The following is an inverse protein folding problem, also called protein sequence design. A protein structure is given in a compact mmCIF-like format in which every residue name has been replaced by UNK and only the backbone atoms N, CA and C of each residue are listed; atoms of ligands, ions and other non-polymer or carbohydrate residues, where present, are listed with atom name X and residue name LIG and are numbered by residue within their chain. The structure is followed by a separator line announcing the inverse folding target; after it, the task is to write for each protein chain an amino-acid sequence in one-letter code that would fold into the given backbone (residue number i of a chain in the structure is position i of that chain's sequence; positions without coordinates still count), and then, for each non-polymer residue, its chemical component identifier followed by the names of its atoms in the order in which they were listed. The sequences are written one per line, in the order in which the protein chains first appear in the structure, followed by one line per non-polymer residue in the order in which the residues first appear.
data_IF_129405169059
#
_entry.id   IF_129405169059
#
_cell.length_a   1.000
_cell.length_b   1.000
_cell.length_c   1.000
_cell.angle_alpha   90.00
_cell.angle_beta   90.00
_cell.angle_gamma   90.00
#
_symmetry.space_group_name_H-M   'P 1'
#
loop_
_entity.id
_entity.type
_entity.pdbx_description
1 polymer ?
#
# COMPACT_ATOMS: atom_id res chain seq x y z
N UNK A 1 12.56 -1.22 10.73
CA UNK A 1 13.33 -2.00 10.94
C UNK A 1 13.24 -3.01 9.91
N UNK A 2 12.04 -3.61 10.18
CA UNK A 2 11.46 -5.05 9.26
C UNK A 2 11.74 -5.13 7.45
N UNK A 3 11.59 -3.24 6.94
CA UNK A 3 11.56 -3.71 5.72
C UNK A 3 12.51 -2.82 5.10
N UNK A 4 13.87 -3.12 5.81
CA UNK A 4 15.35 -2.13 5.49
C UNK A 4 16.45 -2.79 6.58
N UNK A 5 17.21 -3.92 6.86
CA UNK A 5 17.62 -3.69 8.11
C UNK A 5 19.13 -3.43 7.94
N UNK A 6 19.05 -2.43 7.51
CA UNK A 6 20.10 -1.37 7.23
C UNK A 6 20.56 -1.53 5.71
N UNK A 7 21.83 -1.69 5.05
CA UNK A 7 22.39 -1.58 3.46
C UNK A 7 21.63 -2.35 2.87
N UNK A 8 20.82 -1.68 1.54
CA UNK A 8 20.38 -2.46 1.07
C UNK A 8 21.04 -2.06 -0.71
N UNK A 9 20.00 -3.18 -1.59
CA UNK A 9 20.90 -2.57 -2.97
C UNK A 9 19.78 -2.20 -3.92
N UNK A 10 19.55 -1.54 -4.64
CA UNK A 10 18.35 -0.50 -5.53
C UNK A 10 18.94 -0.73 -7.02
N UNK A 11 18.35 -1.08 -8.33
CA UNK A 11 18.59 -0.84 -9.80
C UNK A 11 17.69 0.42 -9.79
N UNK A 12 18.41 1.32 -9.28
CA UNK A 12 17.96 3.37 -9.38
C UNK A 12 18.42 3.43 -10.92
N UNK A 13 17.24 4.32 -11.40
CA UNK A 13 17.37 5.02 -12.97
C UNK A 13 16.47 6.59 -12.87
N UNK A 14 16.95 7.41 -13.45
CA UNK A 14 16.76 8.59 -14.03
C UNK A 14 16.03 8.84 -15.16
N UNK A 15 14.87 8.99 -15.79
CA UNK A 15 15.18 9.39 -17.08
C UNK A 15 14.95 10.80 -17.39
N UNK A 16 15.97 11.61 -17.91
CA UNK A 16 15.37 12.90 -18.50
C UNK A 16 14.41 13.21 -19.78
N UNK A 17 13.18 13.75 -19.47
CA UNK A 17 12.35 14.04 -20.89
C UNK A 17 11.69 12.90 -20.83
N UNK A 18 11.41 11.95 -19.74
CA UNK A 18 10.54 11.09 -19.28
C UNK A 18 9.35 11.36 -19.18
N UNK A 19 8.00 11.21 -19.62
CA UNK A 19 6.47 10.96 -18.81
C UNK A 19 7.00 9.33 -17.45
N UNK A 20 5.57 9.41 -17.18
CA UNK A 20 5.30 8.32 -16.22
C UNK A 20 4.93 6.63 -17.03
N UNK A 21 4.89 6.78 -17.89
CA UNK A 21 4.48 5.84 -19.17
C UNK A 21 5.82 5.45 -19.97
N UNK A 22 6.85 6.05 -19.88
CA UNK A 22 8.05 6.31 -20.15
C UNK A 22 9.27 5.16 -18.99
N UNK A 23 8.77 5.69 -17.74
CA UNK A 23 9.19 5.27 -16.92
C UNK A 23 8.66 3.24 -16.99
N UNK A 24 7.34 3.29 -17.19
CA UNK A 24 6.79 2.05 -16.63
C UNK A 24 6.83 1.19 -17.66
N UNK A 25 7.34 1.42 -19.46
CA UNK A 25 8.04 0.95 -19.84
C UNK A 25 9.19 0.03 -20.24
N UNK A 26 9.88 0.54 -19.35
CA UNK A 26 11.68 0.17 -18.74
C UNK A 26 11.70 -0.93 -17.58
N UNK A 27 10.59 -0.42 -16.67
CA UNK A 27 9.91 -1.14 -15.58
C UNK A 27 9.85 -2.09 -15.91
N UNK A 28 8.79 -2.44 -16.76
CA UNK A 28 8.27 -3.51 -17.40
C UNK A 28 9.56 -4.92 -17.96
N UNK A 29 9.99 -3.87 -18.61
CA UNK A 29 10.57 -4.95 -19.39
C UNK A 29 12.04 -5.88 -18.56
N UNK A 30 12.63 -4.75 -17.68
CA UNK A 30 13.43 -5.05 -16.59
C UNK A 30 12.75 -6.81 -15.70
N UNK A 31 11.88 -5.71 -15.14
CA UNK A 31 11.11 -6.70 -14.03
C UNK A 31 10.87 -8.01 -14.92
N UNK A 32 9.69 -7.87 -15.83
CA UNK A 32 9.94 -8.92 -16.55
C UNK A 32 10.99 -10.22 -17.42
N UNK A 33 11.32 -9.64 -17.30
CA UNK A 33 12.96 -10.51 -18.01
C UNK A 33 13.63 -10.88 -16.97
N UNK A 34 14.09 -10.48 -15.60
CA UNK A 34 14.32 -10.63 -14.68
C UNK A 34 13.16 -11.88 -14.19
N UNK A 35 12.16 -11.82 -13.42
CA UNK A 35 11.69 -11.98 -12.72
C UNK A 35 11.27 -14.14 -13.95
N UNK A 36 11.02 -13.78 -15.01
CA UNK A 36 11.07 -15.15 -16.25
C UNK A 36 12.48 -15.70 -16.09
N UNK A 37 13.50 -14.79 -16.05
CA UNK A 37 14.89 -15.67 -16.13
C UNK A 37 15.34 -16.34 -14.80
N UNK A 38 14.93 -15.94 -13.67
CA UNK A 38 15.31 -16.54 -12.18
C UNK A 38 13.93 -17.05 -11.13
N UNK A 39 12.99 -16.88 -11.94
CA UNK A 39 11.54 -17.33 -11.62
C UNK A 39 12.01 -18.89 -11.39
N UNK A 40 11.25 -20.41 -10.21
CA UNK A 40 11.11 -21.72 -10.41
C UNK A 40 10.51 -22.11 -11.41
N UNK A 41 11.08 -23.18 -12.30
CA UNK A 41 10.57 -23.11 -13.48
C UNK A 41 8.62 -23.65 -13.61
N UNK A 42 8.04 -23.48 -14.47
CA UNK A 42 6.74 -23.50 -14.70
C UNK A 42 5.72 -22.36 -13.50
N UNK A 43 6.76 -21.29 -12.86
CA UNK A 43 6.17 -20.27 -12.81
C UNK A 43 5.15 -19.02 -13.72
N UNK A 44 4.31 -18.28 -13.47
CA UNK A 44 3.85 -17.78 -14.33
C UNK A 44 3.79 -16.06 -13.71
N UNK A 45 4.39 -14.98 -14.77
CA UNK A 45 4.96 -13.87 -14.59
C UNK A 45 4.23 -12.80 -15.29
N UNK A 46 3.52 -12.06 -14.66
CA UNK A 46 2.81 -11.04 -15.10
C UNK A 46 3.65 -10.63 -16.60
N UNK A 47 2.92 -10.42 -17.59
CA UNK A 47 3.33 -9.92 -18.90
C UNK A 47 2.92 -8.42 -18.95
N UNK A 48 3.84 -7.79 -19.43
CA UNK A 48 3.61 -6.38 -20.23
C UNK A 48 2.10 -5.87 -21.33
N UNK A 49 1.42 -5.14 -20.85
CA UNK A 49 1.43 -4.08 -20.20
C UNK A 49 0.85 -4.81 -18.39
N UNK A 50 1.57 -4.00 -17.51
CA UNK A 50 0.87 -4.38 -15.80
C UNK A 50 -0.15 -3.82 -16.09
N UNK A 51 -1.26 -4.52 -14.93
CA UNK A 51 -2.57 -3.36 -14.68
C UNK A 51 -1.59 -2.31 -14.09
N UNK A 52 -2.62 -1.17 -14.08
CA UNK A 52 -2.26 0.16 -13.44
C UNK A 52 -3.92 0.32 -12.31
N UNK A 53 -3.29 0.68 -11.22
CA UNK A 53 -4.72 0.51 -10.17
C UNK A 53 -4.61 1.40 -9.07
N UNK A 54 -5.25 2.84 -9.58
CA UNK A 54 -5.44 3.97 -8.82
C UNK A 54 -5.41 4.07 -7.20
N UNK A 55 -4.22 4.54 -6.38
CA UNK A 55 -4.47 4.98 -4.73
C UNK A 55 -5.88 4.63 -4.66
N UNK A 56 -6.78 5.53 -4.94
CA UNK A 56 -7.95 5.19 -4.50
C UNK A 56 -8.69 3.56 -4.31
N UNK A 57 -8.59 3.96 -5.83
CA UNK A 57 -9.15 2.10 -6.36
C UNK A 57 -8.10 0.88 -5.25
N UNK A 58 -7.05 1.30 -5.21
CA UNK A 58 -6.13 -0.05 -4.15
C UNK A 58 -6.66 -0.04 -2.69
N UNK A 59 -7.15 1.11 -2.03
CA UNK A 59 -7.47 1.02 -0.72
C UNK A 59 -9.10 0.35 -0.88
N UNK A 60 -10.10 0.85 -2.18
CA UNK A 60 -11.16 0.43 -1.97
C UNK A 60 -11.34 -0.97 -1.72
N UNK A 61 -10.64 -1.67 -2.98
CA UNK A 61 -10.55 -3.02 -3.37
C UNK A 61 -9.79 -4.07 -2.78
N UNK A 62 -8.73 -3.74 -2.17
CA UNK A 62 -7.66 -4.15 -1.47
C UNK A 62 -7.54 -3.61 -0.02
N UNK A 63 -7.84 -2.43 0.04
CA UNK A 63 -7.58 -1.97 1.44
C UNK A 63 -6.24 -1.80 1.70
N UNK A 64 -5.52 -1.60 0.81
CA UNK A 64 -3.61 -1.36 0.95
C UNK A 64 -3.25 -0.48 -0.62
N UNK A 65 -2.45 -0.16 -0.25
CA UNK A 65 -1.92 0.32 -1.83
C UNK A 65 -0.57 -1.19 -1.95
N UNK A 66 -0.55 -1.62 -1.22
CA UNK A 66 0.38 -2.76 -2.14
C UNK A 66 -0.55 -4.66 -1.74
N UNK A 67 -1.49 -4.79 -2.89
CA UNK A 67 -2.29 -5.59 -2.73
C UNK A 67 -1.49 -7.01 -3.53
N UNK A 68 -2.19 -7.90 -3.14
CA UNK A 68 -1.49 -9.37 -3.36
C UNK A 68 -2.66 -9.99 -4.62
N UNK A 69 -2.37 -9.51 -6.07
CA UNK A 69 -3.29 -10.34 -7.03
C UNK A 69 -3.43 -11.49 -6.93
N UNK A 70 -2.86 -12.07 -6.38
CA UNK A 70 -2.99 -13.70 -6.61
C UNK A 70 -4.23 -14.13 -5.23
N UNK A 71 -4.64 -12.96 -4.94
CA UNK A 71 -6.11 -13.10 -4.15
C UNK A 71 -7.19 -12.31 -4.79
N UNK A 72 -8.15 -13.63 -5.25
CA UNK A 72 -8.94 -13.01 -6.23
C UNK A 72 -10.09 -12.43 -5.38
N UNK A 73 -10.01 -12.50 -4.23
CA UNK A 73 -11.39 -12.35 -3.15
C UNK A 73 -10.98 -10.25 -3.28
N UNK A 74 -12.13 -9.64 -3.25
CA UNK A 74 -12.15 -8.08 -3.73
C UNK A 74 -12.96 -7.53 -2.48
N UNK A 75 -12.63 -6.11 -1.92
CA UNK A 75 -13.30 -5.47 -1.02
C UNK A 75 -14.60 -4.76 -1.90
N UNK A 76 -15.65 -4.51 -1.10
CA UNK A 76 -16.98 -3.87 -1.83
C UNK A 76 -17.57 -2.72 -1.07
N UNK A 77 -17.73 -2.12 -1.26
CA UNK A 77 -18.61 -0.90 -0.29
C UNK A 77 -19.95 -1.03 -0.42
N UNK A 78 -20.18 -1.37 0.70
CA UNK A 78 -21.96 -1.37 1.19
C UNK A 78 -22.25 -0.28 2.25
N UNK A 79 -21.40 0.68 2.49
CA UNK A 79 -22.10 1.67 3.07
C UNK A 79 -23.21 2.33 2.89
N UNK A 80 -23.36 2.89 2.00
CA UNK A 80 -24.78 3.82 1.61
C UNK A 80 -26.19 2.55 1.49
N UNK A 81 -25.63 1.15 1.29
CA UNK A 81 -26.44 0.14 1.64
C UNK A 81 -27.44 -0.16 3.12
N UNK A 82 -26.01 -0.02 3.94
CA UNK A 82 -26.24 -0.18 5.54
C UNK A 82 -26.60 0.86 6.45
N UNK A 83 -26.77 2.16 5.51
CA UNK A 83 -27.29 3.23 6.24
C UNK A 83 -28.60 3.41 5.91
N UNK A 84 -29.24 2.48 4.97
CA UNK A 84 -30.38 2.13 4.99
C UNK A 84 -31.70 1.41 5.86
N UNK A 85 -30.42 -0.12 6.22
CA UNK A 85 -30.75 -0.97 6.76
C UNK A 85 -31.29 -0.55 8.22
N UNK A 86 -31.46 -1.53 8.95
CA UNK A 86 -32.04 -1.24 10.03
C UNK A 86 -31.11 -1.67 11.52
N UNK A 87 -29.88 -2.05 11.12
CA UNK A 87 -28.53 -2.62 11.89
C UNK A 87 -27.99 -1.48 12.41
N UNK A 88 -28.34 -0.47 12.88
CA UNK A 88 -27.75 0.59 13.97
C UNK A 88 -26.27 0.28 14.10
N UNK A 89 -25.86 -0.89 14.77
CA UNK A 89 -23.79 -0.77 14.54
C UNK A 89 -23.31 -0.24 13.44
N UNK A 90 -23.64 -0.46 12.19
CA UNK A 90 -23.34 0.51 11.26
C UNK A 90 -23.74 1.58 10.67
N UNK A 91 -24.63 2.30 11.16
CA UNK A 91 -25.08 3.61 10.79
C UNK A 91 -23.95 4.78 11.55
N UNK A 92 -23.35 5.87 10.49
CA UNK A 92 -22.39 6.51 10.64
C UNK A 92 -21.25 5.95 10.56
N UNK A 93 -21.00 5.03 9.95
CA UNK A 93 -19.28 4.03 9.77
C UNK A 93 -19.37 3.60 8.17
N UNK A 94 -18.54 3.82 7.46
CA UNK A 94 -18.15 2.95 6.44
C UNK A 94 -18.36 1.27 6.78
N UNK A 95 -18.93 0.71 5.68
CA UNK A 95 -19.32 -0.32 5.65
C UNK A 95 -18.66 -1.13 4.35
N UNK A 96 -17.52 -2.11 4.67
CA UNK A 96 -17.02 -2.82 3.87
C UNK A 96 -17.22 -4.04 3.90
N UNK A 97 -17.38 -5.08 2.77
CA UNK A 97 -17.49 -6.26 2.58
C UNK A 97 -16.74 -7.37 1.86
N UNK A 98 -16.62 -8.50 1.90
CA UNK A 98 -15.83 -9.77 1.64
C UNK A 98 -16.73 -10.79 1.00
N UNK A 99 -16.81 -11.13 -0.56
CA UNK A 99 -17.82 -12.26 -0.67
C UNK A 99 -16.50 -13.38 -0.84
N UNK A 100 -16.85 -14.27 -0.64
CA UNK A 100 -16.03 -15.16 -0.52
C UNK A 100 -17.24 -16.61 -0.82
N UNK A 101 -16.40 -17.19 -2.30
CA UNK A 101 -17.46 -18.00 -3.04
C UNK A 101 -17.10 -19.21 -2.57
N UNK A 102 -17.47 -19.29 -1.29
CA UNK A 102 -17.48 -21.13 -0.40
C UNK A 102 -18.19 -20.83 0.71
N UNK A 103 -18.99 -22.04 0.85
CA UNK A 103 -19.67 -21.96 2.09
C UNK A 103 -18.67 -22.40 3.19
N UNK A 104 -18.49 -21.68 4.49
CA UNK A 104 -17.70 -22.01 5.65
C UNK A 104 -18.66 -23.20 6.79
N UNK A 105 -17.26 -23.83 7.49
CA UNK A 105 -17.84 -24.37 8.26
C UNK A 105 -17.73 -23.93 9.61
N UNK A 106 -18.59 -23.83 10.66
CA UNK A 106 -18.62 -23.34 12.21
C UNK A 106 -16.80 -22.90 12.58
N UNK A 107 -16.42 -23.81 12.36
CA UNK A 107 -15.11 -24.28 12.82
C UNK A 107 -14.08 -22.73 12.02
N UNK A 108 -14.24 -23.11 10.84
CA UNK A 108 -13.53 -21.43 10.29
C UNK A 108 -14.65 -20.15 10.65
N UNK A 109 -15.46 -19.94 10.83
CA UNK A 109 -15.91 -18.64 10.81
C UNK A 109 -15.55 -18.18 12.10
N UNK A 110 -15.41 -19.09 13.15
CA UNK A 110 -14.25 -19.24 15.11
C UNK A 110 -13.00 -18.26 14.75
N UNK A 111 -12.31 -19.69 13.61
CA UNK A 111 -10.97 -18.68 13.52
C UNK A 111 -11.06 -17.29 12.85
N UNK A 112 -12.21 -17.25 11.50
CA UNK A 112 -11.80 -15.79 11.68
C UNK A 112 -12.57 -14.71 12.56
N UNK A 113 -13.10 -14.90 13.52
CA UNK A 113 -13.48 -13.91 14.36
C UNK A 113 -12.52 -13.55 15.50
N UNK A 114 -11.67 -15.11 15.66
CA UNK A 114 -10.81 -14.56 16.66
C UNK A 114 -9.26 -13.92 15.69
N UNK A 115 -9.18 -13.86 14.48
CA UNK A 115 -8.12 -12.99 13.86
C UNK A 115 -8.81 -11.65 14.25
N UNK A 116 -10.06 -11.75 13.22
CA UNK A 116 -10.64 -10.48 13.35
C UNK A 116 -10.24 -9.44 14.74
N UNK A 117 -11.08 -10.13 15.80
CA UNK A 117 -10.19 -9.57 17.11
C UNK A 117 -9.13 -9.01 17.61
N UNK A 118 -8.21 -10.33 16.88
CA UNK A 118 -6.49 -9.79 17.49
C UNK A 118 -6.15 -8.61 16.57
N UNK A 119 -6.54 -8.26 15.50
CA UNK A 119 -6.17 -7.33 14.68
C UNK A 119 -7.03 -5.79 14.83
N UNK A 120 -7.80 -5.62 16.35
CA UNK A 120 -8.68 -4.78 16.93
C UNK A 120 -10.26 -4.60 16.65
N UNK A 121 -10.69 -5.37 15.99
CA UNK A 121 -11.94 -5.37 15.48
C UNK A 121 -12.86 -5.73 16.39
N UNK A 122 -13.86 -5.30 16.58
CA UNK A 122 -14.89 -5.49 18.18
C UNK A 122 -15.71 -6.77 17.43
N UNK A 123 -15.61 -7.44 16.55
CA UNK A 123 -16.59 -8.17 15.94
C UNK A 123 -16.43 -8.26 14.25
N UNK A 124 -16.67 -9.78 14.23
CA UNK A 124 -17.03 -10.07 12.54
C UNK A 124 -18.71 -10.13 12.15
N UNK A 125 -19.32 -9.68 11.32
CA UNK A 125 -20.76 -10.04 10.88
C UNK A 125 -20.28 -10.67 9.83
N UNK A 126 -21.21 -11.63 9.30
CA UNK A 126 -21.26 -12.49 8.20
C UNK A 126 -22.80 -12.60 7.74
N UNK A 127 -23.11 -13.06 6.30
CA UNK A 127 -24.68 -14.35 6.13
C UNK A 127 -24.12 -15.15 5.03
N UNK A 128 -24.27 -16.49 5.46
CA UNK A 128 -24.19 -17.45 4.48
C UNK A 128 -25.46 -17.28 3.41
N UNK A 129 -25.34 -17.76 2.14
CA UNK A 129 -25.83 -17.32 1.10
C UNK A 129 -26.72 -18.90 0.96
N UNK A 130 -27.89 -19.14 1.09
CA UNK A 130 -28.59 -20.43 1.17
C UNK A 130 -28.92 -21.07 -0.32
N UNK A 131 -29.62 -22.25 -0.90
CA UNK A 131 -29.39 -22.74 -2.06
C UNK A 131 -30.69 -21.71 -2.64
N UNK A 132 -31.79 -21.57 -1.94
CA UNK A 132 -32.93 -20.95 -2.41
C UNK A 132 -32.22 -19.34 -2.32
N UNK A 133 -31.62 -18.78 -1.79
CA UNK A 133 -30.74 -17.45 -2.13
C UNK A 133 -31.13 -16.60 -1.01
N UNK A 134 -31.53 -17.38 0.06
CA UNK A 134 -32.18 -16.93 1.29
C UNK A 134 -30.81 -16.81 2.48
N UNK A 135 -30.77 -16.02 2.98
CA UNK A 135 -29.78 -15.76 4.35
C UNK A 135 -30.15 -16.05 5.32
N UNK A 136 -28.70 -16.56 6.05
CA UNK A 136 -28.35 -16.86 7.45
C UNK A 136 -27.14 -16.92 7.89
N UNK A 137 -27.23 -15.70 9.33
CA UNK A 137 -26.03 -15.43 10.03
C UNK A 137 -26.76 -14.56 10.73
N UNK A 138 -25.72 -13.80 11.63
CA UNK A 138 -26.18 -13.05 12.86
C UNK A 138 -26.82 -10.96 12.09
N UNK A 139 -26.64 -11.35 11.17
CA UNK A 139 -27.03 -9.61 10.12
C UNK A 139 -28.56 -10.16 9.34
N UNK A 140 -28.70 -11.16 8.84
CA UNK A 140 -30.34 -11.54 8.25
C UNK A 140 -31.22 -11.08 8.67
N UNK A 141 -31.73 -11.03 9.94
CA UNK A 141 -32.93 -9.79 10.55
C UNK A 141 -32.84 -8.88 10.94
N UNK A 142 -31.55 -8.01 10.18
CA UNK A 142 -31.38 -6.71 10.04
C UNK A 142 -31.82 -6.02 8.41
N UNK A 143 -31.66 -6.70 7.53
CA UNK A 143 -31.54 -6.67 5.94
C UNK A 143 -33.06 -6.97 5.61
N UNK A 144 -34.04 -5.87 5.44
CA UNK A 144 -35.47 -5.92 5.05
C UNK A 144 -35.05 -6.80 3.67
N UNK A 145 -36.29 -7.56 3.36
CA UNK A 145 -36.59 -8.14 2.32
C UNK A 145 -36.68 -7.94 1.15
N UNK A 146 -37.37 -6.23 1.38
CA UNK A 146 -37.05 -5.88 -0.11
C UNK A 146 -35.47 -5.76 -0.53
N UNK A 147 -35.30 -5.05 0.40
CA UNK A 147 -33.27 -4.84 -0.03
C UNK A 147 -32.36 -6.19 0.00
N UNK A 148 -32.91 -7.13 0.32
CA UNK A 148 -31.76 -8.54 -0.12
C UNK A 148 -31.82 -8.58 -1.75
N UNK A 149 -32.38 -8.38 -2.67
CA UNK A 149 -32.26 -8.47 -3.86
C UNK A 149 -30.88 -7.56 -4.04
N UNK A 150 -30.92 -6.40 -3.72
CA UNK A 150 -29.97 -5.25 -3.81
C UNK A 150 -28.22 -5.53 -3.48
N UNK A 151 -28.60 -6.28 -2.61
CA UNK A 151 -27.27 -6.60 -1.56
C UNK A 151 -26.84 -7.91 -3.00
N UNK A 152 -27.89 -8.60 -2.81
CA UNK A 152 -27.27 -9.87 -3.77
C UNK A 152 -26.31 -9.83 -5.21
N UNK A 153 -27.18 -8.27 -5.48
CA UNK A 153 -26.63 -7.87 -6.88
C UNK A 153 -25.03 -6.82 -6.73
N UNK A 154 -25.38 -6.11 -5.29
CA UNK A 154 -24.04 -5.12 -5.14
C UNK A 154 -23.05 -6.50 -4.96
N UNK A 155 -23.03 -7.31 -4.34
CA UNK A 155 -21.99 -8.09 -3.85
C UNK A 155 -21.51 -9.62 -4.50
N UNK A 156 -22.37 -9.61 -6.02
CA UNK A 156 -21.97 -10.51 -6.85
C UNK A 156 -22.67 -11.96 -6.03
N UNK A 157 -23.39 -12.11 -5.57
CA UNK A 157 -23.98 -13.02 -4.17
C UNK A 157 -24.23 -14.60 -5.42
N UNK A 158 -24.32 -15.52 -4.83
CA UNK A 158 -24.66 -16.88 -5.51
C UNK A 158 -25.27 -18.04 -4.24
N UNK A 159 -25.89 -18.74 -4.38
CA UNK A 159 -25.85 -19.68 -3.63
C UNK A 159 -24.77 -20.68 -3.34
N UNK A 160 -24.22 -21.14 -1.88
CA UNK A 160 -23.34 -20.73 -1.06
C UNK A 160 -21.95 -20.18 -0.92
N UNK A 161 -22.46 -18.76 -1.43
CA UNK A 161 -21.28 -18.10 -0.87
C UNK A 161 -21.56 -17.88 0.83
N UNK A 162 -20.09 -17.13 1.09
CA UNK A 162 -20.26 -16.44 2.17
C UNK A 162 -19.91 -14.96 2.77
N UNK A 163 -20.29 -14.09 2.69
CA UNK A 163 -20.30 -12.82 2.74
C UNK A 163 -19.96 -12.32 4.12
N UNK A 164 -18.90 -11.75 4.31
CA UNK A 164 -18.57 -10.87 5.58
C UNK A 164 -18.33 -9.65 5.76
N UNK A 165 -18.44 -9.02 6.69
CA UNK A 165 -18.69 -7.11 6.76
C UNK A 165 -17.69 -6.72 8.09
N UNK A 166 -17.18 -5.88 7.64
CA UNK A 166 -16.57 -4.94 8.35
C UNK A 166 -17.49 -3.38 8.72
N UNK A 167 -17.01 -2.32 9.84
CA UNK A 167 -17.61 -1.44 9.86
C UNK A 167 -16.79 -0.63 11.27
N UNK A 168 -16.32 0.54 10.54
CA UNK A 168 -15.36 1.51 11.52
C UNK A 168 -15.60 2.87 10.60
N UNK A 169 -14.56 3.55 11.30
CA UNK A 169 -13.98 4.56 10.50
C UNK A 169 -13.18 4.10 8.93
N UNK A 170 -13.20 4.89 8.07
CA UNK A 170 -13.05 5.00 6.55
C UNK A 170 -11.57 4.19 6.97
N UNK A 171 -10.53 4.71 6.99
CA UNK A 171 -9.45 4.23 7.19
C UNK A 171 -8.92 2.69 8.37
N UNK A 172 -9.90 2.64 9.05
CA UNK A 172 -9.84 1.26 9.88
C UNK A 172 -10.48 0.78 8.91
N UNK A 173 -11.79 0.31 8.91
CA UNK A 173 -12.49 -0.09 7.73
C UNK A 173 -11.28 -0.73 6.23
N UNK A 174 -11.08 0.06 5.55
CA UNK A 174 -9.96 -0.45 4.55
C UNK A 174 -8.86 -1.08 5.64
N UNK A 175 -8.32 -0.82 6.10
CA UNK A 175 -7.19 -1.74 6.97
C UNK A 175 -7.54 -3.19 7.23
N UNK A 176 -8.45 -2.85 8.21
CA UNK A 176 -9.35 -4.16 8.95
C UNK A 176 -9.84 -5.10 7.57
N UNK A 177 -10.13 -4.89 6.26
CA UNK A 177 -10.98 -5.38 5.28
C UNK A 177 -9.72 -5.85 4.59
N UNK A 178 -8.57 -5.03 4.53
CA UNK A 178 -7.67 -5.42 3.50
C UNK A 178 -6.60 -6.90 3.98
N UNK A 179 -6.59 -6.63 5.62
CA UNK A 179 -5.86 -7.45 6.35
C UNK A 179 -7.07 -8.87 6.16
N UNK A 180 -8.16 -8.95 6.26
CA UNK A 180 -9.02 -9.84 6.69
C UNK A 180 -8.91 -10.74 5.28
N UNK A 181 -9.36 -10.09 4.06
CA UNK A 181 -9.08 -10.31 2.48
C UNK A 181 -8.31 -11.25 2.28
N UNK A 182 -6.69 -10.69 3.18
CA UNK A 182 -5.36 -11.18 2.63
C UNK A 182 -5.60 -13.06 3.65
N UNK A 183 -6.02 -12.76 5.07
CA UNK A 183 -6.15 -14.27 6.05
C UNK A 183 -7.20 -14.76 5.47
N UNK A 184 -8.38 -14.47 4.96
CA UNK A 184 -9.27 -15.05 3.90
C UNK A 184 -8.74 -16.05 2.89
N UNK A 185 -8.07 -15.45 2.02
CA UNK A 185 -7.26 -15.86 1.10
C UNK A 185 -6.47 -17.29 1.47
N UNK A 186 -5.98 -17.10 2.54
CA UNK A 186 -5.06 -17.94 2.67
C UNK A 186 -5.24 -19.11 3.48
N UNK A 187 -6.00 -19.27 4.31
CA UNK A 187 -7.11 -19.72 5.12
C UNK A 187 -7.33 -21.13 4.24
N UNK A 188 -7.80 -20.31 3.56
CA UNK A 188 -9.17 -20.88 2.62
C UNK A 188 -8.01 -21.90 0.76
N UNK A 189 -6.81 -21.63 0.73
CA UNK A 189 -6.16 -21.81 -0.28
C UNK A 189 -6.54 -21.06 -1.03
N UNK A 190 -6.79 -19.84 -1.64
CA UNK A 190 -7.41 -18.94 -2.60
C UNK A 190 -6.07 -18.60 -3.41
N UNK A 191 -5.05 -18.07 -2.82
CA UNK A 191 -4.07 -17.26 -3.36
C UNK A 191 -3.52 -18.30 -4.50
N UNK A 192 -3.19 -17.66 -5.49
CA UNK A 192 -2.49 -18.46 -6.75
C UNK A 192 -1.30 -18.51 -6.19
N UNK A 193 -0.74 -20.16 -6.82
CA UNK A 193 0.58 -20.34 -6.47
C UNK A 193 1.19 -20.09 -7.43
N UNK A 194 2.55 -20.38 -7.54
CA UNK A 194 4.24 -20.02 -8.34
C UNK A 194 3.78 -19.08 -9.81
N UNK A 195 3.15 -17.83 -8.86
CA UNK A 195 2.89 -17.02 -9.70
C UNK A 195 3.65 -15.49 -9.05
N UNK A 196 4.09 -14.26 -9.97
CA UNK A 196 4.32 -13.22 -9.81
C UNK A 196 2.93 -12.16 -10.46
N UNK A 197 2.67 -11.40 -9.62
CA UNK A 197 1.29 -10.97 -10.07
C UNK A 197 1.89 -9.41 -10.05
N UNK A 198 1.88 -8.30 -11.04
CA UNK A 198 2.65 -7.10 -11.04
C UNK A 198 1.43 -6.58 -11.12
N UNK A 199 1.37 -5.30 -10.35
CA UNK A 199 0.95 -3.88 -10.67
C UNK A 199 1.50 -2.66 -10.44
N UNK A 200 1.31 -1.50 -11.17
CA UNK A 200 1.51 -0.29 -10.64
C UNK A 200 0.21 0.35 -9.63
N UNK A 201 0.57 0.82 -8.64
CA UNK A 201 -0.11 1.65 -8.03
C UNK A 201 -0.23 3.09 -8.25
N UNK A 202 -0.69 4.22 -8.61
CA UNK A 202 -0.51 5.60 -9.08
C UNK A 202 -1.83 6.66 -8.71
N UNK A 203 -1.43 7.82 -9.42
CA UNK A 203 -2.63 8.84 -8.02
C UNK A 203 -2.43 8.93 -6.99
N UNK A 204 -1.12 8.53 -6.27
CA UNK A 204 -1.34 8.95 -4.84
C UNK A 204 -1.51 10.42 -4.40
N UNK A 205 -2.62 10.33 -3.27
CA UNK A 205 -2.52 12.23 -2.68
C UNK A 205 -0.83 12.54 -2.40
N UNK A 206 -1.00 13.92 -2.68
CA UNK A 206 0.47 14.48 -2.49
C UNK A 206 0.29 14.71 -0.73
N UNK A 207 -0.67 15.18 -0.03
CA UNK A 207 -0.94 15.31 1.05
C UNK A 207 -1.76 14.61 1.58
N UNK A 208 -1.72 14.98 2.87
CA UNK A 208 -2.43 13.85 4.12
C UNK A 208 -2.72 15.09 5.14
N UNK A 209 -3.89 15.68 5.95
CA UNK A 209 -4.12 15.39 7.39
C UNK A 209 -3.28 15.04 8.72
N UNK A 210 -2.89 15.63 8.98
CA UNK A 210 -1.59 14.90 10.48
C UNK A 210 -3.02 15.20 11.58
N UNK A 211 -3.23 14.27 12.15
CA UNK A 211 -4.26 14.46 13.19
C UNK A 211 -3.46 14.74 14.15
N UNK A 212 -2.53 14.68 14.59
CA UNK A 212 -1.63 14.59 16.02
C UNK A 212 -1.07 16.09 15.92
N UNK A 213 -0.53 16.33 14.59
CA UNK A 213 0.04 17.85 14.72
C UNK A 213 -1.00 18.96 14.00
N UNK A 214 -2.42 18.49 13.78
CA UNK A 214 -3.08 18.67 13.08
C UNK A 214 -3.02 19.83 12.05
N UNK A 215 -2.06 19.52 11.30
CA UNK A 215 -1.43 20.22 9.62
C UNK A 215 -1.59 19.47 8.23
N UNK A 216 -1.30 19.86 7.34
CA UNK A 216 -1.35 19.41 5.96
C UNK A 216 0.12 19.00 5.73
N UNK A 217 0.30 17.73 6.03
CA UNK A 217 1.83 17.44 5.16
C UNK A 217 1.78 16.27 4.18
N UNK A 218 3.11 15.84 3.32
CA UNK A 218 3.20 15.06 2.20
C UNK A 218 2.92 13.88 2.98
N UNK A 219 1.86 13.41 1.88
CA UNK A 219 1.52 11.90 1.79
C UNK A 219 3.03 11.08 1.78
N UNK A 220 3.84 11.27 1.14
CA UNK A 220 4.76 10.32 0.68
C UNK A 220 5.80 11.11 -0.05
N UNK A 221 6.42 11.43 -1.23
CA UNK A 221 7.68 12.09 -1.77
C UNK A 221 7.36 13.10 -1.85
N UNK A 222 7.93 14.49 -1.14
CA UNK A 222 7.63 16.02 -1.33
C UNK A 222 7.79 16.18 -2.91
N UNK A 223 8.91 15.70 -3.38
CA UNK A 223 9.42 16.22 -4.66
C UNK A 223 8.50 15.62 -6.15
N UNK A 224 7.25 14.65 -5.90
CA UNK A 224 6.89 14.37 -6.78
C UNK A 224 6.28 15.54 -7.67
N UNK A 225 6.31 15.50 -8.85
CA UNK A 225 5.29 16.79 -9.27
C UNK A 225 3.55 16.47 -9.53
N UNK A 226 2.96 17.12 -8.51
CA UNK A 226 1.44 17.31 -9.05
C UNK A 226 1.11 17.61 -10.09
N UNK A 227 -0.18 17.03 -10.25
CA UNK A 227 -0.84 16.72 -11.07
C UNK A 227 -1.51 17.97 -11.34
N UNK A 228 -1.86 18.48 -12.58
CA UNK A 228 -2.39 19.57 -12.79
C UNK A 228 -1.44 21.12 -12.10
N UNK A 229 0.10 20.77 -12.06
CA UNK A 229 0.75 21.89 -11.83
C UNK A 229 0.59 23.04 -10.66
N UNK A 230 1.16 24.20 -10.96
CA UNK A 230 0.81 24.91 -9.77
C UNK A 230 -0.21 25.48 -10.27
N UNK A 231 -1.46 25.46 -11.25
CA UNK A 231 -3.04 25.43 -10.90
C UNK A 231 -3.77 25.02 -10.37
N UNK A 232 -3.19 23.46 -9.94
CA UNK A 232 -4.05 22.86 -9.14
C UNK A 232 -3.34 23.35 -7.22
N UNK A 233 -2.33 23.26 -7.12
CA UNK A 233 -1.87 24.26 -5.96
C UNK A 233 -3.08 25.67 -6.06
N UNK A 234 -2.81 26.12 -6.59
CA UNK A 234 -3.47 27.20 -6.35
C UNK A 234 -4.90 27.71 -6.20
N UNK A 235 -5.72 26.55 -6.88
CA UNK A 235 -7.19 26.24 -7.08
C UNK A 235 -7.81 25.47 -6.20
N UNK A 236 -7.24 23.99 -5.86
CA UNK A 236 -7.68 22.70 -5.44
C UNK A 236 -7.66 22.90 -4.17
N UNK A 237 -8.22 22.20 -3.36
CA UNK A 237 -8.32 21.91 -1.59
C UNK A 237 -7.30 21.01 -1.91
N UNK A 238 -5.98 20.77 -0.99
CA UNK A 238 -4.88 20.42 -1.12
C UNK A 238 -5.03 18.80 -0.78
N UNK A 239 -5.61 18.40 -0.06
CA UNK A 239 -6.34 17.06 0.10
C UNK A 239 -6.49 16.72 -1.04
N UNK A 240 -7.31 17.39 -2.08
CA UNK A 240 -7.49 16.69 -3.41
C UNK A 240 -6.65 16.97 -4.76
N UNK A 241 -5.32 17.17 -4.04
CA UNK A 241 -4.25 17.61 -5.01
C UNK A 241 -3.05 15.88 -5.00
N UNK A 242 -3.61 15.65 -6.60
CA UNK A 242 -2.81 14.11 -6.67
C UNK A 242 -1.30 14.31 -7.08
N UNK A 243 -0.34 12.95 -6.41
CA UNK A 243 0.81 13.57 -7.42
C UNK A 243 1.88 12.38 -8.47
N UNK A 244 1.83 12.49 -9.31
CA UNK A 244 2.74 12.00 -10.51
C UNK A 244 3.36 11.07 -9.59
N UNK A 245 3.45 9.96 -8.57
CA UNK A 245 3.93 9.20 -7.65
C UNK A 245 3.48 7.83 -8.29
N UNK A 246 4.09 6.65 -8.31
CA UNK A 246 3.94 5.43 -8.60
C UNK A 246 4.83 4.50 -7.59
N UNK A 247 4.03 3.42 -7.72
CA UNK A 247 4.79 2.15 -7.02
C UNK A 247 4.67 1.10 -7.88
N UNK A 248 5.43 -0.12 -8.13
CA UNK A 248 5.29 -1.44 -8.62
C UNK A 248 5.42 -2.25 -7.54
N UNK A 249 4.12 -3.08 -7.49
CA UNK A 249 4.01 -4.06 -6.69
C UNK A 249 4.09 -5.05 -7.01
N UNK A 250 4.67 -6.38 -6.21
CA UNK A 250 4.38 -7.98 -6.49
C UNK A 250 3.84 -8.45 -5.40
N UNK A 251 2.62 -9.41 -5.61
CA UNK A 251 2.37 -10.12 -4.49
C UNK A 251 2.42 -9.50 -2.81
N UNK A 252 1.61 -8.66 -3.89
CA UNK A 252 1.55 -7.74 -1.78
C UNK A 252 2.93 -7.53 -1.39
N UNK A 253 4.09 -7.11 -1.92
CA UNK A 253 5.39 -6.58 -1.27
C UNK A 253 5.57 -5.18 -2.76
N UNK A 254 5.78 -4.05 -2.23
CA UNK A 254 5.84 -2.53 -2.90
C UNK A 254 7.92 -2.94 -3.48
N UNK A 255 8.03 -3.28 -4.49
CA UNK A 255 9.54 -3.51 -5.14
C UNK A 255 10.01 -1.96 -5.43
N UNK A 256 9.23 -1.32 -5.51
CA UNK A 256 10.09 0.05 -6.06
C UNK A 256 8.58 1.43 -5.45
N UNK A 257 9.38 2.45 -5.39
CA UNK A 257 8.64 3.62 -5.19
C UNK A 257 9.23 4.28 -6.65
N UNK A 258 8.34 5.17 -7.62
CA UNK A 258 9.04 5.94 -8.41
C UNK A 258 7.84 7.22 -8.48
N UNK A 259 8.46 8.25 -9.10
CA UNK A 259 7.43 9.75 -9.33
C UNK A 259 7.89 10.29 -10.60
N UNK A 260 7.16 11.29 -11.50
CA UNK A 260 7.74 11.93 -12.57
C UNK A 260 8.17 13.36 -11.29
N UNK A 261 9.29 13.89 -11.99
CA UNK A 261 9.75 14.77 -10.49
C UNK A 261 9.43 15.86 -10.61
N UNK A 262 9.13 16.53 -9.56
CA UNK A 262 8.76 18.03 -9.67
C UNK A 262 10.32 19.14 -9.97
N UNK A 263 10.34 19.24 -11.10
CA UNK A 263 11.64 20.09 -10.90
C UNK A 263 11.91 21.88 -11.69
N UNK A 264 10.40 22.16 -11.24
CA UNK A 264 10.03 23.26 -11.25
C UNK A 264 10.01 24.04 -10.19
N UNK A 265 11.10 25.07 -9.79
CA UNK A 265 11.31 25.58 -8.79
C UNK A 265 9.74 26.35 -8.42
N UNK A 266 9.03 27.41 -8.90
CA UNK A 266 7.67 27.51 -8.87
C UNK A 266 6.75 26.63 -8.13
N UNK A 267 6.56 25.56 -8.79
CA UNK A 267 5.77 24.89 -8.40
C UNK A 267 6.73 23.87 -6.85
N UNK A 268 7.55 23.88 -7.13
CA UNK A 268 7.86 22.93 -5.61
C UNK A 268 7.95 23.79 -4.22
N UNK A 269 8.37 25.22 -4.64
CA UNK A 269 8.24 26.16 -3.25
C UNK A 269 6.64 26.34 -2.71
N UNK A 270 5.61 26.71 -3.92
CA UNK A 270 4.57 26.45 -3.66
C UNK A 270 4.24 25.26 -2.70
N UNK A 271 4.44 24.29 -3.55
CA UNK A 271 3.96 23.01 -2.82
C UNK A 271 4.69 22.47 -0.98
N UNK A 272 5.44 23.46 -0.93
CA UNK A 272 5.94 23.31 0.49
C UNK A 272 5.50 24.11 1.22
N UNK A 273 5.10 25.60 0.45
CA UNK A 273 4.57 26.27 1.50
C UNK A 273 2.78 25.38 1.68
N UNK A 274 2.32 25.46 1.02
CA UNK A 274 1.18 24.13 1.71
C UNK A 274 1.44 23.24 3.09
N UNK A 275 2.49 22.35 2.46
CA UNK A 275 2.86 21.71 4.05
C UNK A 275 3.49 22.41 5.22
N UNK A 276 3.50 23.49 5.01
CA UNK A 276 3.61 24.97 5.90
C UNK A 276 5.37 24.85 6.07
N UNK A 277 6.28 24.74 5.32
CA UNK A 277 7.40 25.11 5.00
C UNK A 277 7.78 26.59 4.10
N UNK A 278 9.29 26.56 4.99
CA UNK A 278 8.94 28.28 4.01
C UNK A 278 10.26 28.17 2.53
N UNK A 279 10.26 28.70 1.42
CA UNK A 279 11.52 29.01 0.61
C UNK A 279 12.67 28.74 1.25
N UNK A 280 13.41 29.57 2.76
CA UNK A 280 13.87 29.38 3.27
C UNK A 280 14.48 28.09 3.84
N UNK A 281 13.35 27.35 4.31
CA UNK A 281 13.72 25.63 4.86
C UNK A 281 14.21 24.85 3.77
N UNK A 282 13.79 25.30 2.74
CA UNK A 282 14.00 24.39 0.71
C UNK A 282 15.46 24.79 1.21
N UNK A 283 16.27 26.16 1.11
CA UNK A 283 17.20 26.47 1.19
C UNK A 283 18.42 25.67 2.03
N UNK A 284 18.02 25.63 3.24
CA UNK A 284 18.38 25.24 4.03
C UNK A 284 18.49 23.83 3.73
N UNK A 285 17.41 23.25 4.02
CA UNK A 285 17.13 21.48 4.07
C UNK A 285 17.96 20.76 3.00
N UNK A 286 17.54 21.61 1.89
CA UNK A 286 17.53 21.40 0.26
C UNK A 286 18.18 21.95 -0.24
N UNK A 287 19.15 22.83 0.05
CA UNK A 287 19.95 23.49 -0.71
C UNK A 287 20.72 23.45 -2.07
N UNK A 288 21.21 22.20 -2.30
CA UNK A 288 22.13 21.52 -3.08
C UNK A 288 20.79 21.45 -4.11
N UNK A 289 19.36 20.08 -3.96
CA UNK A 289 18.67 20.24 -5.05
C UNK A 289 18.31 21.68 -5.51
N UNK A 290 18.06 22.41 -4.74
CA UNK A 290 17.44 23.79 -4.77
C UNK A 290 17.89 24.51 -5.79
N UNK A 291 19.61 24.43 -5.43
CA UNK A 291 20.44 25.47 -6.35
C UNK A 291 20.68 24.80 -7.30
N UNK A 292 20.64 23.70 -7.70
CA UNK A 292 20.60 22.69 -9.10
C UNK A 292 19.89 23.20 -9.79
N UNK A 293 18.38 22.74 -9.26
CA UNK A 293 17.09 23.25 -10.36
C UNK A 293 17.33 24.65 -10.66
N UNK A 294 18.07 25.82 -9.98
CA UNK A 294 17.84 27.09 -10.30
C UNK A 294 18.86 26.95 -12.11
N UNK A 295 19.69 26.14 -12.20
CA UNK A 295 20.26 26.01 -13.49
C UNK A 295 19.20 25.65 -14.48
N UNK A 296 18.04 24.78 -14.40
CA UNK A 296 17.49 24.14 -15.60
C UNK A 296 17.52 22.85 -16.12
N UNK A 297 17.26 21.94 -14.67
CA UNK A 297 16.87 20.89 -14.17
C UNK A 297 15.75 20.24 -15.33
N UNK A 298 15.92 19.23 -16.57
CA UNK A 298 14.91 18.77 -17.13
C UNK A 298 14.16 18.20 -16.89
N UNK A 299 12.91 17.99 -17.21
CA UNK A 299 11.17 16.75 -16.84
C UNK A 299 12.23 15.69 -17.12
N UNK A 300 12.04 14.80 -15.75
CA UNK A 300 12.45 13.53 -15.50
C UNK A 300 11.66 12.80 -14.58
N UNK A 301 11.78 11.27 -14.58
CA UNK A 301 11.14 10.47 -14.16
C UNK A 301 11.88 9.51 -13.36
N UNK A 302 11.40 8.89 -12.87
CA UNK A 302 12.58 7.74 -12.58
C UNK A 302 11.84 6.54 -11.50
N UNK A 303 12.65 5.42 -11.33
CA UNK A 303 11.91 4.75 -9.70
C UNK A 303 13.26 3.59 -9.47
N UNK A 304 13.01 3.08 -8.52
CA UNK A 304 14.32 2.07 -8.07
C UNK A 304 13.84 1.06 -7.37
N UNK A 305 13.99 -0.03 -7.79
CA UNK A 305 13.60 -1.41 -7.75
C UNK A 305 14.57 -2.44 -6.32
N UNK A 306 13.79 -2.33 -5.13
CA UNK A 306 15.41 -3.19 -4.26
C UNK A 306 15.14 -4.14 -5.21
N UNK A 307 16.26 -4.41 -5.01
CA UNK A 307 16.99 -5.77 -5.28
C UNK A 307 17.09 -7.03 -4.29
N UNK A 308 17.11 -6.87 -3.22
CA UNK A 308 16.96 -7.40 -1.90
C UNK A 308 15.30 -8.04 -1.75
N UNK A 309 14.40 -6.98 -1.92
CA UNK A 309 12.69 -7.68 -2.53
C UNK A 309 12.74 -8.71 -3.48
N UNK A 310 13.34 -8.09 -4.52
CA UNK A 310 12.98 -9.22 -5.77
C UNK A 310 13.82 -10.55 -5.29
N UNK A 311 14.79 -10.34 -4.80
CA UNK A 311 15.14 -11.90 -4.42
C UNK A 311 14.60 -12.79 -3.30
N UNK A 312 14.02 -11.61 -2.13
CA UNK A 312 12.85 -12.15 -1.42
C UNK A 312 11.80 -12.99 -2.14
N UNK A 313 10.98 -12.44 -2.76
CA UNK A 313 10.38 -12.84 -3.87
C UNK A 313 11.03 -14.06 -4.41
N UNK A 314 11.46 -13.96 -4.99
CA UNK A 314 12.49 -15.03 -6.23
C UNK A 314 12.44 -16.77 -5.40
N UNK A 315 12.65 -16.45 -3.57
CA UNK A 315 13.31 -17.68 -3.40
C UNK A 315 11.80 -17.86 -2.25
N UNK A 316 10.87 -17.21 -2.31
CA UNK A 316 9.71 -17.10 -1.54
C UNK A 316 9.77 -17.34 -0.24
N UNK A 317 10.69 -16.31 0.46
CA UNK A 317 10.93 -16.05 1.81
C UNK A 317 9.91 -15.02 2.14
N UNK A 318 9.44 -15.08 3.35
CA UNK A 318 8.80 -14.02 4.19
C UNK A 318 9.27 -12.79 5.02
N UNK A 319 10.50 -13.19 5.01
CA UNK A 319 11.84 -12.32 5.80
C UNK A 319 13.18 -11.34 5.45
N UNK A 320 12.66 -10.53 5.05
CA UNK A 320 14.00 -10.20 3.81
C UNK A 320 15.56 -10.25 4.86
N UNK A 321 15.95 -10.57 5.96
CA UNK A 321 16.87 -10.97 6.36
C UNK A 321 17.40 -12.45 6.47
N UNK A 322 16.48 -13.17 5.56
CA UNK A 322 17.20 -14.70 5.77
C UNK A 322 17.80 -14.81 4.07
N UNK A 323 17.89 -13.39 2.91
CA UNK A 323 18.18 -13.23 1.77
C UNK A 323 19.56 -12.46 2.17
N UNK A 324 20.01 -11.57 3.40
CA UNK A 324 21.11 -10.88 3.52
C UNK A 324 21.82 -11.42 4.18
N UNK A 325 23.36 -11.65 4.16
CA UNK A 325 24.27 -12.43 4.53
C UNK A 325 24.73 -12.13 6.22
N UNK A 326 24.59 -10.38 6.65
CA UNK A 326 24.89 -10.50 7.68
C UNK A 326 23.83 -9.56 7.63
N UNK A 327 22.71 -9.86 8.31
CA UNK A 327 21.73 -9.09 8.55
C UNK A 327 22.01 -8.56 9.89
N UNK A 328 21.22 -7.01 10.45
CA UNK A 328 21.22 -6.57 11.74
C UNK A 328 19.37 -7.01 12.07
N UNK A 329 19.43 -6.89 13.43
CA UNK A 329 18.30 -7.22 14.12
C UNK A 329 17.17 -5.92 14.27
N UNK A 330 16.17 -5.41 15.25
CA UNK A 330 15.53 -4.59 15.58
C UNK A 330 16.11 -3.56 15.81
N UNK A 331 17.33 -3.66 16.91
CA UNK A 331 17.98 -2.93 17.70
C UNK A 331 18.93 -2.61 16.87
N UNK A 332 19.15 -2.44 15.65
CA UNK A 332 20.42 -1.89 14.65
C UNK A 332 21.70 -3.05 15.15
N UNK A 333 21.77 -3.94 15.31
CA UNK A 333 22.67 -5.10 16.36
C UNK A 333 23.22 -6.21 15.19
N UNK A 334 24.45 -5.98 14.96
CA UNK A 334 24.94 -7.40 13.99
C UNK A 334 25.64 -8.54 15.33
N UNK A 335 24.93 -9.34 15.44
CA UNK A 335 24.99 -10.48 16.21
C UNK A 335 26.09 -10.96 16.06
N UNK A 336 26.10 -11.29 14.52
CA UNK A 336 27.82 -12.24 13.89
C UNK A 336 29.05 -11.57 14.62
N UNK A 337 28.68 -10.39 13.83
CA UNK A 337 29.89 -9.29 14.71
C UNK A 337 30.44 -8.81 16.04
N UNK A 338 29.10 -8.84 16.63
CA UNK A 338 29.22 -8.21 17.96
C UNK A 338 28.76 -6.60 17.88
N UNK A 339 28.29 -6.54 16.95
CA UNK A 339 28.64 -4.92 16.59
C UNK A 339 26.60 -4.49 17.23
N UNK A 340 26.58 -3.07 17.47
CA UNK A 340 28.05 -2.23 17.52
C UNK A 340 28.41 -2.67 19.02
N UNK A 341 29.83 -2.25 19.20
CA UNK A 341 31.15 -2.00 20.21
C UNK A 341 31.14 -0.76 20.84
N UNK A 342 31.92 -0.98 22.13
CA UNK A 342 32.25 0.38 22.49
C UNK A 342 33.21 1.01 21.97
N UNK A 343 33.52 2.24 22.18
CA UNK A 343 33.98 2.94 21.01
C UNK A 343 34.94 3.85 22.30
N UNK A 344 36.17 4.31 22.24
CA UNK A 344 36.86 4.84 23.24
C UNK A 344 36.48 6.29 23.10
N UNK A 345 37.07 7.33 24.25
CA UNK A 345 36.84 8.54 24.33
C UNK A 345 37.89 9.33 23.29
N UNK A 346 39.15 8.54 22.83
CA UNK A 346 39.82 9.24 21.80
C UNK A 346 38.97 9.49 20.10
N UNK A 347 38.46 7.93 19.77
CA UNK A 347 37.50 7.66 18.74
C UNK A 347 36.22 8.91 18.96
N UNK A 348 35.45 8.93 19.86
CA UNK A 348 34.70 10.18 20.18
C UNK A 348 34.90 11.86 20.12
N UNK A 349 36.39 11.91 20.69
CA UNK A 349 36.84 13.36 20.01
C UNK A 349 37.49 13.34 18.69
N UNK A 350 37.59 12.19 18.16
CA UNK A 350 37.95 12.75 16.73
C UNK A 350 37.09 12.68 16.03
N UNK A 351 35.96 12.60 16.04
CA UNK A 351 34.82 12.82 15.47
C UNK A 351 33.91 13.99 16.07
N UNK A 352 34.09 14.94 16.67
CA UNK A 352 33.59 15.74 17.84
C UNK A 352 32.35 15.77 18.10
N UNK A 353 32.19 14.43 18.70
CA UNK A 353 30.97 13.99 19.78
C UNK A 353 30.89 14.05 21.20
N UNK A 354 30.27 13.94 21.67
CA UNK A 354 30.07 13.51 22.81
C UNK A 354 28.77 12.36 23.67
N UNK A 355 29.35 11.37 24.44
CA UNK A 355 27.99 11.06 24.96
C UNK A 355 27.25 11.48 26.15
N UNK A 356 26.08 12.09 26.01
CA UNK A 356 24.89 12.58 27.27
C UNK A 356 25.18 11.48 28.62
N UNK A 357 25.89 11.95 29.68
CA UNK A 357 25.55 11.09 30.46
C UNK A 357 23.81 11.21 31.35
#
# INVERSE_FOLDING_TARGET
ADRSPGEFYQLDFEMSFATQEDVFKVGEEVLSATFEKFAPEGSVVTQAPYPIISYKQAMLEFGTDNPDLRNPLRIIDLTDFFQRCTFKPFHGKTVRAINVPKKLSKGQHEKLLKYAQSIGMGGLGYLEVLDDMTYKGPIDKFIPDDMKSEIAELANLKAGDTIFFIADVEELAASFAGQLRNEIGARLDMIEKNAYRFCYINDFPMYEYDKETKKIIFTHNPFSMPQGGLEALNEKNPLDVLAYQYDIVCNGIELSSGAVRNHDMQIMVKAFEIAGYTEEDLKTKFGALYNAFQFGAPPHAGMAPGVDRMIMLLRNEENIREIIPFPMNGNAQDLMCGAPGEVTEQQLREVHIKVRQ
#
